data_IF_200976226784
#
_entry.id   IF_200976226784
#
_cell.length_a   1.000
_cell.length_b   1.000
_cell.length_c   1.000
_cell.angle_alpha   90.00
_cell.angle_beta   90.00
_cell.angle_gamma   90.00
#
_symmetry.space_group_name_H-M   'P 1'
#
loop_
_entity.id
_entity.type
_entity.pdbx_description
1 polymer ?
#
# COMPACT_ATOMS: atom_id res chain seq x y z
N UNK A 1 3.36 3.10 -21.64
CA UNK A 1 3.86 3.35 -19.92
C UNK A 1 3.01 2.32 -19.07
N UNK A 2 3.35 0.93 -19.26
CA UNK A 2 3.06 0.02 -18.19
C UNK A 2 4.30 -0.96 -17.23
N UNK A 3 5.80 -0.03 -17.69
CA UNK A 3 7.03 -1.04 -16.67
C UNK A 3 6.38 -0.20 -15.36
N UNK A 4 5.99 1.06 -15.38
CA UNK A 4 5.88 1.77 -13.67
C UNK A 4 5.43 0.72 -12.62
N UNK A 5 4.12 0.37 -13.05
CA UNK A 5 2.68 -0.26 -12.29
C UNK A 5 3.48 -1.37 -11.50
N UNK A 6 4.08 -2.07 -12.89
CA UNK A 6 4.31 -3.59 -12.31
C UNK A 6 5.94 -3.21 -10.78
N UNK A 7 6.18 -2.28 -11.14
CA UNK A 7 7.78 -2.08 -10.11
C UNK A 7 7.00 -2.08 -8.52
N UNK A 8 6.22 -0.89 -8.29
CA UNK A 8 5.25 -0.53 -6.91
C UNK A 8 4.34 -1.52 -6.98
N UNK A 9 4.28 -2.70 -7.55
CA UNK A 9 3.61 -4.16 -6.79
C UNK A 9 4.37 -4.96 -6.67
N UNK A 10 5.48 -5.23 -7.62
CA UNK A 10 6.61 -6.17 -6.95
C UNK A 10 7.25 -5.63 -5.93
N UNK A 11 7.59 -3.86 -5.56
CA UNK A 11 8.28 -3.83 -4.18
C UNK A 11 7.32 -3.92 -3.02
N UNK A 12 5.73 -3.84 -3.09
CA UNK A 12 4.80 -4.01 -2.14
C UNK A 12 4.99 -5.65 -1.70
N UNK A 13 4.57 -6.29 -2.54
CA UNK A 13 5.26 -8.03 -2.92
C UNK A 13 6.09 -8.16 -1.76
N UNK A 14 7.24 -7.86 -1.87
CA UNK A 14 8.83 -7.98 -1.65
C UNK A 14 8.87 -7.54 0.15
N UNK A 15 8.46 -6.02 0.03
CA UNK A 15 8.30 -5.74 1.74
C UNK A 15 7.43 -6.12 2.57
N UNK A 16 6.52 -6.72 1.73
CA UNK A 16 5.22 -7.26 2.99
C UNK A 16 6.13 -9.02 3.41
N UNK A 17 6.47 -9.66 1.92
CA UNK A 17 7.22 -11.16 2.66
C UNK A 17 8.49 -10.56 3.50
N UNK A 18 8.93 -9.61 3.37
CA UNK A 18 10.22 -9.27 4.51
C UNK A 18 9.49 -9.29 5.89
N UNK A 19 8.52 -8.53 5.75
CA UNK A 19 7.80 -8.08 7.15
C UNK A 19 7.49 -9.32 7.51
N UNK A 20 7.22 -10.54 6.83
CA UNK A 20 6.78 -11.50 7.38
C UNK A 20 7.53 -12.14 7.93
N UNK A 21 8.93 -12.53 7.53
CA UNK A 21 9.86 -13.02 7.66
C UNK A 21 10.64 -12.54 9.23
N UNK A 22 10.37 -11.19 9.17
CA UNK A 22 10.76 -10.63 10.72
C UNK A 22 9.68 -10.78 11.73
N UNK A 23 8.29 -10.90 11.50
CA UNK A 23 7.33 -11.22 11.92
C UNK A 23 7.61 -12.91 12.91
N UNK A 24 7.57 -13.60 12.19
CA UNK A 24 7.95 -14.89 12.17
C UNK A 24 9.14 -15.23 13.09
N UNK A 25 10.47 -14.27 12.88
CA UNK A 25 11.67 -14.26 13.72
C UNK A 25 11.56 -13.49 15.20
N UNK A 26 10.40 -12.46 14.94
CA UNK A 26 10.39 -11.66 16.37
C UNK A 26 9.54 -12.69 17.63
N UNK A 27 8.39 -13.74 16.57
CA UNK A 27 7.71 -14.52 17.35
C UNK A 27 8.49 -15.85 17.82
N UNK A 28 9.37 -16.32 17.20
CA UNK A 28 10.25 -17.08 17.88
C UNK A 28 10.91 -17.07 18.94
N UNK A 29 11.24 -15.80 19.84
CA UNK A 29 11.68 -15.30 20.41
C UNK A 29 13.59 -15.97 21.20
N UNK A 30 13.84 -16.56 19.97
CA UNK A 30 15.69 -16.77 20.00
C UNK A 30 16.27 -15.83 19.80
N UNK A 31 16.17 -14.22 19.98
CA UNK A 31 16.84 -12.94 19.47
C UNK A 31 16.89 -12.65 20.45
N UNK A 32 18.24 -12.05 20.44
CA UNK A 32 18.85 -11.06 21.55
C UNK A 32 17.76 -9.92 21.77
N UNK A 33 17.72 -9.25 22.62
CA UNK A 33 17.22 -7.85 22.64
C UNK A 33 17.81 -6.84 21.58
N UNK A 34 18.85 -6.66 21.21
CA UNK A 34 19.37 -5.40 20.02
C UNK A 34 18.93 -6.03 19.16
N UNK A 35 19.07 -7.11 18.47
CA UNK A 35 18.09 -8.30 17.00
C UNK A 35 16.58 -7.94 17.21
N UNK A 36 16.31 -7.91 18.03
CA UNK A 36 14.80 -7.36 18.04
C UNK A 36 14.30 -6.43 18.10
N UNK A 37 15.35 -5.49 18.66
CA UNK A 37 14.87 -3.58 18.30
C UNK A 37 15.51 -3.65 16.72
N UNK A 38 16.40 -4.12 16.42
CA UNK A 38 16.63 -4.14 14.74
C UNK A 38 15.61 -4.57 13.83
N UNK A 39 15.31 -5.13 14.17
CA UNK A 39 13.82 -6.13 13.46
C UNK A 39 12.67 -5.21 13.55
N UNK A 40 12.82 -5.07 14.97
CA UNK A 40 11.56 -4.16 14.80
C UNK A 40 11.48 -2.30 14.21
N UNK A 41 12.71 -2.23 13.98
CA UNK A 41 13.17 -1.13 13.51
C UNK A 41 12.73 -1.03 11.60
N UNK A 42 13.34 -2.08 10.98
CA UNK A 42 13.14 -2.48 10.07
C UNK A 42 11.99 -2.55 9.67
N UNK A 43 10.86 -3.32 10.43
CA UNK A 43 9.77 -3.68 10.27
C UNK A 43 8.67 -2.76 9.97
N UNK A 44 9.19 -1.49 10.82
CA UNK A 44 8.65 -0.50 10.75
C UNK A 44 8.83 0.38 9.75
N UNK A 45 9.96 0.42 8.91
CA UNK A 45 10.13 0.81 7.62
C UNK A 45 9.41 0.52 6.58
N UNK A 46 9.34 -1.29 6.86
CA UNK A 46 8.44 -1.88 5.35
C UNK A 46 7.10 -1.86 5.62
N UNK A 47 6.20 -1.82 7.04
CA UNK A 47 5.29 -0.80 7.00
C UNK A 47 4.65 -0.04 6.57
N UNK A 48 5.96 1.23 6.32
CA UNK A 48 5.53 2.42 5.54
C UNK A 48 5.82 2.16 4.39
N UNK A 49 6.33 1.61 3.93
CA UNK A 49 6.52 1.14 2.48
C UNK A 49 5.42 0.54 1.85
N UNK A 50 4.58 -0.66 2.75
CA UNK A 50 3.49 -0.54 2.28
C UNK A 50 2.34 0.18 2.15
N UNK A 51 2.34 1.04 3.04
CA UNK A 51 0.80 1.91 2.94
C UNK A 51 1.58 2.70 2.30
N UNK A 52 2.55 3.47 1.75
CA UNK A 52 2.95 4.34 0.92
C UNK A 52 2.24 3.65 -0.40
N UNK A 53 2.82 2.41 -1.01
CA UNK A 53 2.57 1.73 -2.34
C UNK A 53 1.11 1.30 -2.33
N UNK A 54 0.38 1.19 -1.00
CA UNK A 54 -1.48 0.94 -1.15
C UNK A 54 -1.69 2.22 -1.41
N UNK A 55 -1.51 3.43 -1.18
CA UNK A 55 -1.87 4.56 -1.12
C UNK A 55 -1.86 5.02 -2.48
N UNK A 56 -0.34 4.59 -3.02
CA UNK A 56 -0.29 5.12 -4.82
C UNK A 56 -1.11 4.36 -6.04
N UNK A 57 -1.34 3.17 -5.46
CA UNK A 57 -2.34 2.31 -6.31
C UNK A 57 -3.77 2.87 -5.82
N UNK A 58 -3.79 2.90 -4.74
CA UNK A 58 -5.63 3.88 -4.36
C UNK A 58 -5.65 4.86 -5.31
N UNK A 59 -4.70 6.04 -5.23
CA UNK A 59 -5.03 6.73 -5.85
C UNK A 59 -5.49 7.12 -7.88
N UNK A 60 -4.17 6.10 -8.34
CA UNK A 60 -4.24 5.49 -9.46
C UNK A 60 -5.75 4.63 -9.79
N UNK A 61 -6.19 3.94 -9.18
CA UNK A 61 -7.24 3.37 -9.08
C UNK A 61 -8.35 4.54 -9.31
N UNK A 62 -8.57 5.56 -8.10
CA UNK A 62 -9.37 6.64 -8.16
C UNK A 62 -9.32 7.45 -10.09
N UNK A 63 -8.11 7.79 -10.40
CA UNK A 63 -7.59 8.70 -11.59
C UNK A 63 -7.93 7.31 -12.54
N UNK A 64 -8.46 6.34 -12.58
CA UNK A 64 -9.02 5.46 -14.10
C UNK A 64 -10.53 5.58 -13.64
N UNK A 65 -10.90 5.42 -12.71
CA UNK A 65 -12.57 5.48 -12.50
C UNK A 65 -13.34 7.21 -13.13
N UNK A 66 -12.43 8.01 -12.37
CA UNK A 66 -12.27 9.64 -13.09
C UNK A 66 -12.25 9.54 -14.43
N UNK A 67 -11.65 8.70 -15.39
CA UNK A 67 -11.23 8.85 -16.61
C UNK A 67 -12.16 8.02 -17.09
N UNK A 68 -12.79 6.84 -16.82
CA UNK A 68 -13.82 5.91 -16.92
C UNK A 68 -15.24 6.69 -17.16
N UNK A 69 -15.67 8.12 -16.84
CA UNK A 69 -16.92 8.83 -17.41
C UNK A 69 -17.99 7.85 -15.94
N UNK A 70 -18.02 8.07 -15.04
CA UNK A 70 -19.14 8.13 -14.15
C UNK A 70 -19.05 8.89 -12.70
N UNK A 71 -18.96 10.18 -13.69
CA UNK A 71 -19.86 11.78 -13.25
C UNK A 71 -21.23 11.53 -13.60
N UNK A 72 -21.71 11.19 -13.32
CA UNK A 72 -23.68 11.42 -13.57
C UNK A 72 -23.55 12.50 -13.00
N UNK A 73 -23.13 13.88 -13.43
CA UNK A 73 -24.05 15.12 -13.42
C UNK A 73 -25.35 15.11 -14.16
N UNK A 74 -26.09 14.61 -13.30
CA UNK A 74 -27.73 14.88 -14.26
C UNK A 74 -27.72 16.46 -13.84
N UNK A 75 -28.50 17.21 -14.93
CA UNK A 75 -28.60 18.24 -14.57
C UNK A 75 -29.51 18.62 -13.58
N UNK A 76 -29.40 19.21 -12.49
CA UNK A 76 -30.37 19.76 -11.56
C UNK A 76 -31.85 20.66 -12.14
N UNK A 77 -32.55 19.67 -11.99
CA UNK A 77 -33.97 20.63 -12.46
C UNK A 77 -34.61 21.47 -11.52
N UNK A 78 -34.91 22.64 -11.68
CA UNK A 78 -35.20 23.76 -10.53
C UNK A 78 -37.13 23.55 -10.70
N UNK A 79 -37.29 23.19 -11.56
CA UNK A 79 -38.84 22.88 -11.90
C UNK A 79 -39.36 21.55 -10.87
N UNK A 80 -38.46 20.59 -10.30
CA UNK A 80 -38.77 19.36 -9.75
C UNK A 80 -39.09 20.38 -7.98
N UNK A 81 -39.50 21.64 -7.20
CA UNK A 81 -39.89 21.89 -6.13
C UNK A 81 -41.18 21.76 -5.71
#
# INVERSE_FOLDING_TARGET
MAKKSRSRVGEFEKSLKELETIVERMESGEQSLEASLKDFEHGMSLVRDCRDSLQAAEVRVQQLLEKEGELQSTPFDPDQA
#
